data_IF_619702215271
#
_entry.id   IF_619702215271
#
_cell.length_a   1.000
_cell.length_b   1.000
_cell.length_c   1.000
_cell.angle_alpha   90.00
_cell.angle_beta   90.00
_cell.angle_gamma   90.00
#
_symmetry.space_group_name_H-M   'P 1'
#
loop_
_entity.id
_entity.type
_entity.pdbx_description
1 polymer ?
#
# COMPACT_ATOMS: atom_id res chain seq x y z
N UNK A 1 -39.64 42.41 -54.65
CA UNK A 1 -38.13 42.65 -53.96
C UNK A 1 -38.47 42.55 -52.51
N UNK A 2 -37.67 41.47 -51.85
CA UNK A 2 -37.65 41.12 -50.42
C UNK A 2 -36.51 41.85 -50.28
N UNK A 3 -37.09 42.95 -48.98
CA UNK A 3 -35.90 43.83 -48.03
C UNK A 3 -35.20 42.96 -47.49
N UNK A 4 -33.42 43.21 -48.03
CA UNK A 4 -32.89 42.48 -46.76
C UNK A 4 -32.16 43.40 -45.39
N UNK A 5 -31.95 42.51 -44.43
CA UNK A 5 -30.87 43.10 -43.38
C UNK A 5 -30.10 44.17 -43.91
N UNK A 6 -29.10 43.98 -44.57
CA UNK A 6 -28.01 44.46 -45.26
C UNK A 6 -28.60 45.83 -45.88
N UNK A 7 -29.96 45.64 -46.89
CA UNK A 7 -30.52 46.62 -47.57
C UNK A 7 -31.40 48.00 -46.40
N UNK A 8 -31.23 47.45 -45.11
CA UNK A 8 -31.80 48.31 -43.55
C UNK A 8 -30.68 48.84 -43.30
N UNK A 9 -29.82 48.13 -42.94
CA UNK A 9 -28.81 48.61 -42.40
C UNK A 9 -28.16 49.56 -43.16
N UNK A 10 -27.86 49.46 -44.07
CA UNK A 10 -27.06 50.35 -44.96
C UNK A 10 -28.36 51.96 -45.22
N UNK A 11 -29.93 51.46 -45.54
CA UNK A 11 -30.78 52.67 -44.87
C UNK A 11 -30.11 53.49 -44.17
N UNK A 12 -30.22 52.89 -42.98
CA UNK A 12 -30.22 53.64 -41.34
C UNK A 12 -28.61 53.99 -41.55
N UNK A 13 -27.48 53.92 -42.34
CA UNK A 13 -26.13 54.10 -42.03
C UNK A 13 -26.53 55.51 -42.88
N UNK A 14 -27.29 55.49 -44.26
CA UNK A 14 -26.97 56.89 -44.71
C UNK A 14 -28.31 57.69 -44.62
N UNK A 15 -29.34 57.60 -44.22
CA UNK A 15 -30.19 58.17 -43.79
C UNK A 15 -30.76 58.70 -42.42
N UNK A 16 -30.10 59.97 -41.52
CA UNK A 16 -30.60 60.38 -40.48
C UNK A 16 -31.69 60.14 -39.85
N UNK A 17 -32.76 61.22 -41.22
CA UNK A 17 -34.13 60.56 -40.70
C UNK A 17 -34.76 60.04 -40.62
N UNK A 18 -34.34 58.48 -41.45
CA UNK A 18 -34.78 56.83 -40.95
C UNK A 18 -34.66 56.39 -39.57
N UNK A 19 -33.30 56.76 -39.21
CA UNK A 19 -32.62 56.20 -37.63
C UNK A 19 -33.64 57.72 -36.59
N UNK A 20 -33.94 58.66 -36.83
CA UNK A 20 -34.72 59.62 -36.11
C UNK A 20 -36.09 59.11 -35.96
N UNK A 21 -36.55 58.26 -37.07
CA UNK A 21 -37.92 57.88 -37.21
C UNK A 21 -38.53 56.61 -36.76
N UNK A 22 -37.44 56.14 -36.69
CA UNK A 22 -37.31 54.74 -36.16
C UNK A 22 -37.00 54.87 -34.47
N UNK A 23 -36.35 56.08 -33.95
CA UNK A 23 -35.81 56.48 -32.43
C UNK A 23 -37.86 56.84 -32.06
N UNK A 24 -38.11 57.43 -32.80
CA UNK A 24 -39.61 58.16 -32.26
C UNK A 24 -40.80 56.94 -32.25
N UNK A 25 -40.78 56.22 -33.32
CA UNK A 25 -41.59 54.75 -32.97
C UNK A 25 -41.40 54.11 -32.37
N UNK A 26 -40.14 53.69 -31.48
CA UNK A 26 -39.59 52.67 -30.16
C UNK A 26 -39.96 53.84 -29.26
N UNK A 27 -40.56 55.10 -29.02
CA UNK A 27 -40.66 56.01 -27.67
C UNK A 27 -42.00 56.13 -28.32
N UNK A 28 -42.96 55.97 -29.32
CA UNK A 28 -44.33 56.49 -29.32
C UNK A 28 -45.42 55.55 -29.39
N UNK A 29 -44.58 54.19 -30.21
CA UNK A 29 -45.96 53.40 -30.39
C UNK A 29 -45.49 51.96 -29.91
N UNK A 30 -46.02 51.74 -28.81
CA UNK A 30 -45.54 50.72 -27.57
C UNK A 30 -45.83 48.83 -28.67
N UNK A 31 -45.92 48.64 -29.74
CA UNK A 31 -46.27 47.70 -30.12
C UNK A 31 -44.85 47.34 -30.64
N UNK A 32 -44.23 48.33 -31.62
CA UNK A 32 -42.67 48.33 -32.03
C UNK A 32 -41.71 48.35 -31.40
N UNK A 33 -41.94 48.99 -29.84
CA UNK A 33 -41.53 48.60 -28.84
C UNK A 33 -41.19 47.18 -27.98
N UNK A 34 -42.02 46.71 -28.25
CA UNK A 34 -42.68 45.29 -27.74
C UNK A 34 -41.68 44.77 -28.55
N UNK A 35 -41.98 44.64 -29.82
CA UNK A 35 -41.70 43.54 -30.79
C UNK A 35 -40.09 43.43 -30.78
N UNK A 36 -39.62 44.67 -30.80
CA UNK A 36 -38.33 45.17 -30.88
C UNK A 36 -37.64 44.69 -29.29
N UNK A 37 -37.95 44.72 -28.19
CA UNK A 37 -37.82 44.01 -26.91
C UNK A 37 -38.00 42.48 -27.23
N UNK A 38 -38.61 42.12 -27.35
CA UNK A 38 -39.27 40.50 -27.29
C UNK A 38 -37.97 39.82 -28.73
N UNK A 39 -37.75 40.61 -29.50
CA UNK A 39 -36.78 40.02 -30.99
C UNK A 39 -35.51 39.77 -29.97
N UNK A 40 -34.99 40.94 -29.28
CA UNK A 40 -34.03 40.84 -28.83
C UNK A 40 -33.96 40.16 -26.98
N UNK A 41 -34.94 40.12 -26.71
CA UNK A 41 -34.94 39.57 -25.41
C UNK A 41 -35.13 37.95 -25.50
N UNK A 42 -35.29 37.04 -27.16
CA UNK A 42 -35.39 36.15 -27.45
C UNK A 42 -33.54 35.78 -28.04
N UNK A 43 -32.54 35.89 -27.59
CA UNK A 43 -31.41 36.01 -27.99
C UNK A 43 -30.76 35.88 -26.60
N UNK A 44 -31.07 36.74 -25.44
CA UNK A 44 -30.35 37.03 -24.39
C UNK A 44 -31.07 35.69 -23.17
N UNK A 45 -30.48 35.18 -22.54
CA UNK A 45 -30.63 34.57 -21.49
C UNK A 45 -31.74 35.02 -20.62
N UNK A 46 -32.84 34.18 -20.19
CA UNK A 46 -33.51 34.86 -19.35
C UNK A 46 -33.25 35.46 -17.51
N UNK A 47 -33.64 35.56 -17.00
CA UNK A 47 -33.48 35.19 -15.21
C UNK A 47 -33.91 34.19 -14.72
N UNK A 48 -34.82 33.71 -15.53
CA UNK A 48 -35.64 32.01 -15.15
C UNK A 48 -33.64 31.02 -15.85
N UNK A 49 -33.69 31.74 -16.91
CA UNK A 49 -32.86 30.09 -17.68
C UNK A 49 -31.38 30.81 -16.41
N UNK A 50 -31.40 31.76 -16.24
CA UNK A 50 -29.94 31.89 -14.97
C UNK A 50 -29.99 31.24 -13.41
N UNK A 51 -31.67 31.40 -13.41
CA UNK A 51 -32.03 30.54 -12.16
C UNK A 51 -31.62 29.33 -11.84
N UNK A 52 -32.36 28.29 -13.14
CA UNK A 52 -32.21 27.07 -13.53
C UNK A 52 -30.58 26.82 -13.19
N UNK A 53 -29.80 27.58 -14.33
CA UNK A 53 -28.61 27.25 -14.04
C UNK A 53 -27.76 26.98 -12.55
N UNK A 54 -28.52 27.95 -12.05
CA UNK A 54 -27.74 28.31 -10.54
C UNK A 54 -28.39 27.11 -9.97
N UNK A 55 -29.29 26.35 -10.13
CA UNK A 55 -30.07 25.33 -9.40
C UNK A 55 -28.89 23.66 -9.46
N UNK A 56 -28.85 23.88 -11.48
CA UNK A 56 -27.79 22.32 -11.67
C UNK A 56 -27.00 23.01 -10.98
N UNK A 57 -26.22 24.23 -11.05
CA UNK A 57 -24.92 24.34 -10.21
C UNK A 57 -24.51 24.02 -9.07
N UNK A 58 -25.44 23.81 -8.00
CA UNK A 58 -25.84 23.80 -6.88
C UNK A 58 -26.10 22.26 -6.79
N UNK A 59 -26.92 21.28 -7.45
CA UNK A 59 -27.09 20.01 -7.36
C UNK A 59 -25.50 19.75 -7.89
N UNK A 60 -24.79 19.73 -9.20
CA UNK A 60 -23.59 19.21 -9.28
C UNK A 60 -23.20 19.09 -8.65
N UNK A 61 -22.73 20.51 -7.78
CA UNK A 61 -21.65 21.19 -6.40
C UNK A 61 -22.00 19.46 -5.30
N UNK A 62 -23.33 19.51 -5.21
CA UNK A 62 -23.95 18.70 -3.99
C UNK A 62 -23.21 16.98 -4.28
N UNK A 63 -23.21 17.17 -5.51
CA UNK A 63 -23.35 15.53 -5.62
C UNK A 63 -21.59 15.03 -6.29
N UNK A 64 -20.54 16.37 -6.78
CA UNK A 64 -19.92 16.12 -6.35
C UNK A 64 -19.67 16.15 -4.92
N UNK A 65 -19.80 16.99 -4.39
CA UNK A 65 -19.19 16.94 -2.83
C UNK A 65 -19.33 15.40 -1.74
N UNK A 66 -20.82 14.74 -2.34
CA UNK A 66 -21.52 13.48 -1.69
C UNK A 66 -20.21 12.53 -2.39
N UNK A 67 -20.25 12.51 -3.80
CA UNK A 67 -19.12 11.49 -4.32
C UNK A 67 -18.21 11.52 -3.98
N UNK A 68 -16.96 12.76 -3.83
CA UNK A 68 -15.77 13.20 -3.02
C UNK A 68 -15.47 12.47 -1.63
N UNK A 69 -17.01 13.00 -0.94
CA UNK A 69 -16.90 12.36 0.38
C UNK A 69 -16.95 11.11 0.90
N UNK A 70 -17.86 10.37 0.26
CA UNK A 70 -18.02 8.64 0.16
C UNK A 70 -16.77 8.01 -0.66
N UNK A 71 -16.04 8.75 -1.31
CA UNK A 71 -14.56 8.08 -1.85
C UNK A 71 -13.57 8.24 -0.94
N UNK A 72 -13.12 9.48 -0.33
CA UNK A 72 -12.10 9.99 1.06
C UNK A 72 -12.53 8.24 2.22
N UNK A 73 -14.24 8.86 2.91
CA UNK A 73 -14.48 7.59 3.59
C UNK A 73 -13.83 6.41 3.63
N UNK A 74 -14.33 5.70 2.21
CA UNK A 74 -13.69 4.87 1.72
C UNK A 74 -12.33 4.19 1.67
N UNK A 75 -11.45 5.66 1.08
CA UNK A 75 -10.07 5.19 1.28
C UNK A 75 -9.28 5.14 2.78
N UNK A 76 -9.98 6.03 3.72
CA UNK A 76 -9.72 5.53 5.22
C UNK A 76 -9.83 4.61 5.63
N UNK A 77 -11.14 4.08 5.87
CA UNK A 77 -11.26 2.42 5.79
C UNK A 77 -10.41 1.69 5.50
N UNK A 78 -9.73 1.70 4.43
CA UNK A 78 -9.01 1.23 3.65
C UNK A 78 -7.59 1.28 4.19
N UNK A 79 -7.19 2.67 4.54
CA UNK A 79 -6.04 2.79 5.03
C UNK A 79 -5.68 2.08 6.59
N UNK A 80 -6.64 2.56 7.67
CA UNK A 80 -6.97 1.30 8.63
C UNK A 80 -6.91 0.25 8.48
N UNK A 81 -7.43 -0.48 8.07
CA UNK A 81 -7.33 -1.80 7.81
C UNK A 81 -6.05 -2.35 7.41
N UNK A 82 -5.56 -1.44 6.20
CA UNK A 82 -4.13 -1.73 5.84
C UNK A 82 -2.77 -1.64 7.32
N UNK A 83 -3.01 -0.57 8.23
CA UNK A 83 -2.96 -0.32 9.55
C UNK A 83 -2.96 -2.01 10.37
N UNK A 84 -3.92 -2.04 11.02
CA UNK A 84 -4.13 -3.02 11.35
C UNK A 84 -3.04 -4.30 10.90
N UNK A 85 -3.06 -4.98 9.71
CA UNK A 85 -2.63 -5.26 9.06
C UNK A 85 -1.24 -5.60 8.79
N UNK A 86 -0.72 -4.51 8.67
CA UNK A 86 0.53 -3.81 9.10
C UNK A 86 1.53 -4.33 10.74
N UNK A 87 0.67 -4.07 11.53
CA UNK A 87 0.24 -4.12 13.00
C UNK A 87 0.76 -5.75 13.39
N UNK A 88 -0.78 -6.55 12.94
CA UNK A 88 -0.41 -8.13 13.64
C UNK A 88 0.85 -8.64 12.70
N UNK A 89 1.71 -8.31 11.59
CA UNK A 89 2.53 -8.56 10.94
C UNK A 89 3.54 -8.52 11.71
N UNK A 90 3.91 -7.35 12.03
CA UNK A 90 4.67 -7.06 13.71
C UNK A 90 4.63 -7.73 14.45
N UNK A 91 3.88 -8.07 14.78
CA UNK A 91 3.67 -9.14 16.06
C UNK A 91 3.92 -10.31 15.68
N UNK A 92 3.81 -10.68 14.30
CA UNK A 92 4.25 -12.17 13.78
C UNK A 92 5.76 -12.54 14.14
N UNK A 93 6.34 -11.01 13.28
CA UNK A 93 7.79 -10.87 13.13
C UNK A 93 8.26 -11.27 14.95
N UNK A 94 7.80 -10.48 15.32
CA UNK A 94 8.70 -10.08 16.86
C UNK A 94 8.28 -12.14 17.48
N UNK A 95 7.01 -12.91 17.16
CA UNK A 95 7.66 -14.24 17.60
C UNK A 95 7.83 -14.88 16.90
N UNK A 96 8.31 -14.55 15.86
CA UNK A 96 9.39 -15.47 14.90
C UNK A 96 10.41 -15.32 15.48
N UNK A 97 11.37 -13.89 15.88
CA UNK A 97 12.37 -13.64 16.19
C UNK A 97 12.63 -14.26 17.93
N UNK A 98 11.56 -14.45 18.59
CA UNK A 98 11.96 -14.58 19.95
C UNK A 98 12.35 -16.48 19.73
N UNK A 99 11.07 -17.30 18.56
CA UNK A 99 12.10 -18.75 18.72
C UNK A 99 12.72 -19.09 18.09
N UNK A 100 13.12 -17.73 17.44
CA UNK A 100 14.36 -18.13 16.59
C UNK A 100 15.52 -17.85 17.70
N UNK A 101 15.54 -17.01 18.61
CA UNK A 101 16.42 -17.24 19.28
C UNK A 101 16.42 -18.39 20.81
N UNK A 102 14.92 -18.74 20.95
CA UNK A 102 14.68 -20.19 21.59
C UNK A 102 15.77 -21.18 20.78
N UNK A 103 15.60 -21.27 19.60
CA UNK A 103 16.35 -22.15 18.99
C UNK A 103 18.05 -22.23 19.00
N UNK A 104 18.31 -21.01 18.72
CA UNK A 104 20.05 -20.75 18.95
C UNK A 104 20.31 -20.88 20.23
N UNK A 105 19.64 -20.17 21.32
CA UNK A 105 19.82 -21.65 22.78
C UNK A 105 19.93 -23.02 22.60
N UNK A 106 19.23 -23.67 22.28
CA UNK A 106 18.74 -25.01 22.32
C UNK A 106 20.13 -25.63 21.18
N UNK A 107 20.58 -25.10 20.46
CA UNK A 107 21.52 -25.05 19.59
C UNK A 107 22.91 -25.59 20.25
N UNK A 108 23.54 -24.33 20.89
CA UNK A 108 24.50 -23.83 21.77
C UNK A 108 24.46 -24.72 22.64
N UNK A 109 23.18 -25.18 23.83
CA UNK A 109 22.91 -26.44 25.02
C UNK A 109 23.17 -27.96 24.51
N UNK A 110 23.24 -28.17 23.06
CA UNK A 110 23.14 -29.39 22.28
C UNK A 110 25.06 -29.54 21.78
N UNK A 111 25.45 -28.49 21.33
CA UNK A 111 26.70 -28.39 21.35
C UNK A 111 27.64 -28.99 22.16
N UNK A 112 27.20 -28.43 23.61
CA UNK A 112 27.65 -28.67 24.90
C UNK A 112 27.73 -29.35 25.60
N UNK A 113 26.50 -30.52 25.30
CA UNK A 113 26.64 -31.62 25.40
C UNK A 113 27.28 -32.64 24.50
N UNK A 114 27.30 -31.93 23.65
CA UNK A 114 28.11 -33.01 22.40
C UNK A 114 29.21 -33.20 22.86
N UNK A 115 30.22 -31.86 22.65
CA UNK A 115 31.45 -31.49 24.03
C UNK A 115 31.75 -32.22 24.83
N UNK A 116 30.78 -32.47 26.07
CA UNK A 116 30.77 -33.39 27.35
C UNK A 116 30.65 -35.20 26.72
N UNK A 117 30.03 -35.13 25.93
CA UNK A 117 29.94 -36.61 25.31
C UNK A 117 31.67 -37.34 24.74
N UNK A 118 31.85 -35.99 24.15
CA UNK A 118 33.89 -36.20 23.51
C UNK A 118 34.47 -36.62 24.14
N UNK A 119 34.45 -36.01 25.52
CA UNK A 119 35.40 -36.01 26.40
C UNK A 119 35.42 -37.22 27.24
N UNK A 120 33.85 -37.70 27.57
CA UNK A 120 33.73 -39.34 28.24
C UNK A 120 33.81 -40.27 26.82
N UNK A 121 34.29 -40.27 26.00
CA UNK A 121 34.43 -41.41 25.13
C UNK A 121 36.26 -41.40 24.84
N UNK A 122 36.97 -40.29 24.82
CA UNK A 122 38.29 -39.79 25.04
C UNK A 122 38.48 -40.42 26.45
N UNK A 123 38.06 -40.31 27.79
CA UNK A 123 38.51 -40.99 28.81
C UNK A 123 38.38 -42.28 29.07
N UNK A 124 37.26 -42.99 28.39
CA UNK A 124 37.08 -44.06 28.34
C UNK A 124 37.89 -44.89 27.43
N UNK A 125 38.23 -44.62 26.41
CA UNK A 125 39.51 -45.01 25.21
C UNK A 125 40.63 -45.43 26.09
N UNK A 126 40.96 -44.08 26.66
CA UNK A 126 42.27 -43.74 27.28
C UNK A 126 42.00 -44.72 28.51
N UNK A 127 41.14 -45.03 29.44
CA UNK A 127 40.87 -46.16 30.42
C UNK A 127 41.09 -47.74 30.06
N UNK A 128 40.38 -47.72 28.92
CA UNK A 128 41.08 -49.43 27.87
C UNK A 128 41.89 -49.41 27.73
N UNK A 129 42.92 -48.54 26.78
CA UNK A 129 44.12 -48.36 26.40
C UNK A 129 44.72 -49.00 27.87
N UNK A 130 44.93 -48.15 28.65
CA UNK A 130 45.69 -48.17 30.35
C UNK A 130 45.19 -49.89 31.02
N UNK A 131 44.53 -50.23 30.62
CA UNK A 131 44.03 -51.61 31.26
C UNK A 131 44.35 -52.34 30.51
N UNK A 132 43.96 -52.66 28.96
CA UNK A 132 45.16 -53.14 28.06
C UNK A 132 46.59 -53.68 28.30
N UNK A 133 47.16 -52.66 28.61
CA UNK A 133 48.43 -52.70 28.77
C UNK A 133 48.50 -53.28 30.42
N UNK A 134 47.96 -53.11 31.01
CA UNK A 134 48.09 -53.88 32.68
C UNK A 134 48.09 -54.99 32.53
N UNK A 135 46.79 -55.65 31.61
CA UNK A 135 46.51 -56.85 32.03
C UNK A 135 47.86 -57.62 31.36
N UNK A 136 48.05 -57.15 30.06
CA UNK A 136 49.22 -57.60 29.05
C UNK A 136 50.66 -57.97 29.90
N UNK A 137 51.51 -56.87 30.51
CA UNK A 137 52.38 -56.67 31.69
C UNK A 137 51.65 -57.99 32.68
N UNK A 138 50.79 -57.81 33.17
CA UNK A 138 50.00 -59.01 34.32
C UNK A 138 50.53 -60.47 33.33
N UNK A 139 50.26 -60.46 32.38
CA UNK A 139 50.18 -62.13 32.19
C UNK A 139 51.90 -61.95 31.55
N UNK A 140 52.36 -60.77 31.04
CA UNK A 140 53.92 -61.50 31.03
C UNK A 140 54.78 -61.98 31.86
N UNK A 141 54.29 -61.04 33.08
CA UNK A 141 54.92 -61.25 34.28
C UNK A 141 54.56 -62.24 35.08
N UNK A 142 53.24 -62.88 35.33
CA UNK A 142 52.59 -63.91 36.14
C UNK A 142 52.47 -65.30 35.11
N UNK A 143 52.29 -65.18 33.80
CA UNK A 143 51.99 -66.44 33.60
C UNK A 143 52.67 -66.85 32.33
N UNK A 144 53.48 -65.73 31.60
CA UNK A 144 54.67 -66.35 30.34
C UNK A 144 56.08 -66.74 30.87
N UNK A 145 56.32 -65.51 31.67
CA UNK A 145 58.20 -65.59 32.30
C UNK A 145 58.10 -67.14 33.04
N UNK A 146 57.13 -67.80 34.23
CA UNK A 146 57.36 -68.74 34.47
C UNK A 146 57.34 -69.79 33.89
N UNK A 147 56.34 -69.53 32.61
CA UNK A 147 56.47 -70.70 31.51
C UNK A 147 57.47 -71.05 30.80
N UNK A 148 58.21 -70.11 30.62
CA UNK A 148 59.48 -70.04 29.72
C UNK A 148 60.83 -70.47 30.62
N UNK A 149 60.65 -70.05 31.70
CA UNK A 149 61.54 -70.17 33.13
C UNK A 149 61.60 -72.13 33.30
N UNK A 150 60.79 -72.50 33.35
CA UNK A 150 60.39 -74.11 32.87
C UNK A 150 60.58 -74.82 32.06
N UNK A 151 60.17 -74.03 30.88
CA UNK A 151 60.66 -75.00 29.30
C UNK A 151 62.23 -74.70 29.21
N UNK A 152 62.70 -74.05 29.69
CA UNK A 152 64.50 -73.43 30.01
C UNK A 152 64.93 -74.62 30.67
N UNK A 153 63.86 -75.23 31.62
CA UNK A 153 64.94 -76.03 32.78
C UNK A 153 65.92 -75.13 33.97
N UNK A 154 65.58 -73.77 33.56
CA UNK A 154 66.26 -73.30 35.07
C UNK A 154 65.15 -72.91 36.44
N UNK A 155 64.29 -73.40 35.87
CA UNK A 155 63.24 -73.62 37.43
C UNK A 155 62.72 -75.28 37.32
#
# INVERSE_FOLDING_TARGET
>A
MSLTAEDIVRLFEEDVRARRRLAELLVSEPDVRLALANAILREVATKEDIRELREEMYRVREELKAYIDARINGLEGRVDSLGQRISNLGQRISGLEGRISGFEGRINGLEGRIDGLERRVDDLAALVRASLIAIVVTLASTVLTPLILKLLGVL
#
